data_IF_969207273077
#
_entry.id   IF_969207273077
#
_cell.length_a   1.000
_cell.length_b   1.000
_cell.length_c   1.000
_cell.angle_alpha   90.00
_cell.angle_beta   90.00
_cell.angle_gamma   90.00
#
_symmetry.space_group_name_H-M   'P 1'
#
loop_
_entity.id
_entity.type
_entity.pdbx_description
1 polymer ?
#
# COMPACT_ATOMS: atom_id res chain seq x y z
N UNK A 1 -3.56 -37.67 42.63
CA UNK A 1 -3.83 -37.09 41.14
C UNK A 1 -2.15 -35.79 41.13
N UNK A 2 -1.39 -36.31 40.30
CA UNK A 2 -0.22 -35.51 40.40
C UNK A 2 -0.26 -34.75 39.00
N UNK A 3 -0.60 -33.73 39.14
CA UNK A 3 -0.69 -31.89 38.03
C UNK A 3 0.81 -32.36 37.85
N UNK A 4 1.47 -32.86 36.65
CA UNK A 4 1.95 -32.83 35.86
C UNK A 4 2.15 -30.85 35.09
N UNK A 5 2.98 -30.42 36.49
CA UNK A 5 3.43 -28.94 35.61
C UNK A 5 4.21 -29.17 34.50
N UNK A 6 3.95 -28.96 33.55
CA UNK A 6 4.39 -28.55 32.05
C UNK A 6 5.46 -27.35 32.42
N UNK A 7 6.69 -27.10 32.76
CA UNK A 7 7.70 -25.91 33.29
C UNK A 7 7.32 -24.86 31.99
N UNK A 8 7.06 -24.08 32.32
CA UNK A 8 7.02 -22.53 32.15
C UNK A 8 7.83 -22.42 30.86
N UNK A 9 9.14 -22.95 31.40
CA UNK A 9 10.26 -22.66 30.03
C UNK A 9 10.17 -23.20 28.63
N UNK A 10 9.93 -24.37 28.77
CA UNK A 10 9.67 -24.96 27.61
C UNK A 10 8.66 -24.31 26.47
N UNK A 11 7.38 -24.22 27.05
CA UNK A 11 6.30 -23.31 26.52
C UNK A 11 7.28 -21.91 25.74
N UNK A 12 7.60 -21.40 26.55
CA UNK A 12 8.40 -19.79 25.91
C UNK A 12 9.08 -20.10 25.10
N UNK A 13 9.95 -21.33 25.16
CA UNK A 13 11.21 -21.81 24.15
C UNK A 13 10.93 -22.15 22.97
N UNK A 14 9.88 -22.78 23.16
CA UNK A 14 8.91 -23.37 21.72
C UNK A 14 8.35 -22.55 21.06
N UNK A 15 8.05 -21.28 21.68
CA UNK A 15 7.10 -20.26 21.02
C UNK A 15 8.18 -19.09 20.51
N UNK A 16 9.12 -19.19 21.31
CA UNK A 16 10.43 -18.11 20.85
C UNK A 16 11.13 -18.66 19.73
N UNK A 17 11.28 -20.05 19.38
CA UNK A 17 11.95 -20.81 18.60
C UNK A 17 10.95 -21.05 16.87
N UNK A 18 9.81 -20.80 17.29
CA UNK A 18 8.95 -21.02 15.94
C UNK A 18 8.75 -19.54 15.23
N UNK A 19 8.80 -18.67 16.46
CA UNK A 19 8.79 -16.97 15.61
C UNK A 19 10.35 -16.84 15.22
N UNK A 20 11.20 -16.92 15.79
CA UNK A 20 12.27 -17.10 15.19
C UNK A 20 12.40 -17.61 13.65
N UNK A 21 11.90 -18.55 13.82
CA UNK A 21 11.84 -19.44 12.41
C UNK A 21 10.54 -19.08 11.37
N UNK A 22 9.97 -18.54 12.04
CA UNK A 22 9.00 -17.72 11.22
C UNK A 22 9.55 -16.73 10.81
N UNK A 23 10.22 -15.40 11.55
CA UNK A 23 10.48 -14.14 11.47
C UNK A 23 11.83 -14.35 9.91
N UNK A 24 12.78 -15.75 10.34
CA UNK A 24 13.83 -16.15 9.64
C UNK A 24 13.79 -16.36 8.19
N UNK A 25 12.40 -17.20 8.29
CA UNK A 25 12.07 -17.16 6.54
C UNK A 25 11.26 -16.39 5.87
N UNK A 26 10.53 -14.90 6.84
CA UNK A 26 10.20 -14.19 6.30
C UNK A 26 11.54 -12.81 5.61
N UNK A 27 12.40 -12.85 6.49
CA UNK A 27 13.33 -11.68 6.66
C UNK A 27 14.55 -11.91 5.34
N UNK A 28 14.84 -13.39 5.92
CA UNK A 28 16.15 -13.98 4.97
C UNK A 28 16.33 -13.44 3.79
N UNK A 29 15.02 -14.06 2.73
CA UNK A 29 14.95 -13.81 1.56
C UNK A 29 14.64 -12.06 0.75
N UNK A 30 14.53 -11.55 1.94
CA UNK A 30 14.64 -9.76 1.74
C UNK A 30 15.66 -9.06 1.98
N UNK A 31 16.72 -9.81 2.97
CA UNK A 31 17.97 -9.67 3.30
C UNK A 31 18.80 -10.21 2.11
N UNK A 32 18.58 -11.03 2.04
CA UNK A 32 19.56 -11.76 0.38
C UNK A 32 19.42 -11.09 -0.72
N UNK A 33 17.76 -10.57 -1.19
CA UNK A 33 18.27 -9.82 -2.29
C UNK A 33 18.33 -8.26 -2.32
N UNK A 34 18.57 -7.78 -1.07
CA UNK A 34 19.51 -6.66 -0.68
C UNK A 34 20.57 -6.92 -1.10
N UNK A 35 21.14 -7.43 -0.47
CA UNK A 35 22.58 -8.01 -0.55
C UNK A 35 23.01 -8.31 -1.45
N UNK A 36 22.24 -9.02 -2.24
CA UNK A 36 22.51 -9.33 -3.66
C UNK A 36 22.74 -8.09 -4.65
N UNK A 37 21.67 -7.25 -4.09
CA UNK A 37 21.67 -5.85 -4.89
C UNK A 37 23.56 -5.50 -5.38
N UNK A 38 23.83 -5.37 -4.19
CA UNK A 38 25.77 -4.72 -4.02
C UNK A 38 26.72 -5.68 -4.69
N UNK A 39 26.33 -7.13 -4.46
CA UNK A 39 27.11 -8.49 -4.88
C UNK A 39 27.76 -7.95 -6.40
N UNK A 40 29.37 -8.64 -7.00
CA UNK A 40 29.64 -8.55 -8.03
C UNK A 40 29.43 -9.66 -9.17
N UNK A 41 29.12 -11.22 -8.68
CA UNK A 41 28.68 -12.17 -8.67
C UNK A 41 27.52 -13.03 -8.07
N UNK A 42 27.00 -14.10 -8.41
CA UNK A 42 26.19 -14.72 -8.06
C UNK A 42 26.48 -16.44 -8.38
N UNK A 43 26.90 -17.28 -7.59
CA UNK A 43 26.70 -18.56 -7.82
C UNK A 43 25.39 -19.01 -7.33
N UNK A 44 24.35 -18.80 -8.19
CA UNK A 44 22.93 -19.50 -7.88
C UNK A 44 21.92 -18.31 -7.35
N UNK A 45 21.99 -18.69 -6.10
CA UNK A 45 21.14 -17.60 -5.13
C UNK A 45 22.42 -16.93 -4.42
N UNK A 46 23.49 -17.61 -3.90
CA UNK A 46 24.21 -17.14 -3.30
C UNK A 46 25.23 -15.46 -4.04
N UNK A 47 24.87 -14.78 -3.06
CA UNK A 47 25.90 -13.34 -3.75
C UNK A 47 27.47 -13.54 -3.16
N UNK A 48 28.61 -13.35 -3.97
CA UNK A 48 30.19 -13.18 -3.72
C UNK A 48 30.44 -11.87 -4.57
N UNK A 49 31.74 -11.64 -4.21
CA UNK A 49 31.91 -10.35 -4.19
C UNK A 49 31.76 -9.37 -4.14
N UNK A 50 31.86 -8.35 -2.74
CA UNK A 50 31.15 -7.32 -2.17
C UNK A 50 32.10 -5.93 -2.29
N UNK A 51 31.93 -5.09 -3.21
CA UNK A 51 30.57 -3.93 -3.37
C UNK A 51 30.78 -3.21 -4.28
N UNK A 52 29.46 -3.68 -5.27
CA UNK A 52 29.52 -2.79 -6.25
C UNK A 52 28.31 -1.73 -6.14
N UNK A 53 28.63 -0.66 -7.19
CA UNK A 53 26.98 -0.48 -7.25
C UNK A 53 26.50 -0.10 -8.82
N UNK A 54 27.39 -0.93 -9.52
CA UNK A 54 26.76 -1.33 -11.28
C UNK A 54 25.29 -1.80 -11.24
N UNK A 55 24.69 -2.69 -10.77
CA UNK A 55 23.82 -2.69 -10.83
C UNK A 55 22.76 -1.92 -10.42
N UNK A 56 22.98 -0.86 -9.48
CA UNK A 56 22.42 0.60 -9.04
C UNK A 56 22.52 1.43 -10.11
N UNK A 57 23.83 1.87 -10.73
CA UNK A 57 24.06 2.64 -11.95
C UNK A 57 22.78 2.28 -13.11
N UNK A 58 22.93 0.73 -13.49
CA UNK A 58 22.47 0.04 -14.47
C UNK A 58 20.82 0.49 -14.56
N UNK A 59 20.68 -0.13 -13.07
CA UNK A 59 18.92 0.46 -12.75
C UNK A 59 18.48 1.45 -12.45
N UNK A 60 19.01 2.10 -12.50
CA UNK A 60 19.07 4.05 -12.83
C UNK A 60 19.16 4.39 -14.05
N UNK A 61 19.25 3.87 -14.82
CA UNK A 61 19.22 3.87 -16.72
C UNK A 61 20.79 4.96 -16.77
N UNK A 62 21.82 5.30 -15.54
CA UNK A 62 23.05 6.22 -15.68
C UNK A 62 24.18 5.34 -16.52
N UNK A 63 24.08 3.90 -16.95
CA UNK A 63 25.12 2.99 -17.74
C UNK A 63 24.43 3.29 -19.13
N UNK A 64 25.36 3.92 -20.13
CA UNK A 64 24.73 3.29 -21.37
C UNK A 64 24.80 1.80 -22.02
N UNK A 65 25.31 1.08 -21.28
CA UNK A 65 24.57 -0.52 -21.56
C UNK A 65 23.33 -0.46 -21.56
N UNK A 66 22.69 -0.64 -22.81
CA UNK A 66 21.24 -1.19 -23.78
C UNK A 66 20.12 -0.88 -22.47
N UNK A 67 19.05 -0.08 -23.36
CA UNK A 67 17.63 -0.77 -23.12
C UNK A 67 17.26 -0.37 -21.85
N UNK A 68 17.38 -0.23 -20.62
CA UNK A 68 16.83 -0.07 -19.15
C UNK A 68 15.97 1.56 -18.76
N UNK A 69 15.92 2.36 -19.83
CA UNK A 69 15.10 3.82 -19.64
C UNK A 69 13.93 3.39 -18.70
N UNK A 70 13.42 2.13 -18.47
CA UNK A 70 11.97 1.86 -18.56
C UNK A 70 12.09 2.05 -16.67
N UNK A 71 13.05 1.28 -16.11
CA UNK A 71 12.62 1.69 -14.40
C UNK A 71 12.22 2.66 -13.73
N UNK A 72 13.47 3.78 -13.99
CA UNK A 72 13.04 5.30 -13.47
C UNK A 72 10.84 5.53 -13.91
N UNK A 73 11.02 5.33 -15.26
CA UNK A 73 9.49 5.59 -15.64
C UNK A 73 8.92 4.74 -15.05
N UNK A 74 8.61 3.71 -15.17
CA UNK A 74 7.90 2.76 -14.15
C UNK A 74 7.62 2.90 -12.40
N UNK A 75 8.82 3.11 -12.04
CA UNK A 75 8.70 3.46 -10.01
C UNK A 75 7.91 5.04 -10.23
N UNK A 76 8.39 5.66 -11.01
CA UNK A 76 7.62 7.03 -11.07
C UNK A 76 5.97 7.12 -11.16
N UNK A 77 5.66 6.02 -12.25
CA UNK A 77 4.57 6.15 -13.18
C UNK A 77 3.60 4.95 -11.48
N UNK A 78 4.17 4.04 -11.19
CA UNK A 78 4.21 3.20 -9.72
C UNK A 78 3.52 4.23 -8.74
N UNK A 79 4.33 5.36 -8.81
CA UNK A 79 4.07 6.50 -7.44
C UNK A 79 2.73 7.11 -7.98
N UNK A 80 2.58 8.02 -9.07
CA UNK A 80 1.19 8.34 -9.65
C UNK A 80 0.35 7.94 -9.36
N UNK A 81 0.48 6.64 -9.69
CA UNK A 81 -0.66 5.55 -9.46
C UNK A 81 -1.17 5.06 -8.42
N UNK A 82 -0.65 4.99 -7.44
CA UNK A 82 -0.44 4.56 -6.06
C UNK A 82 -1.01 5.89 -5.54
N UNK A 83 -0.66 7.05 -5.81
CA UNK A 83 -0.79 8.12 -4.77
C UNK A 83 -2.39 9.01 -5.62
N UNK A 84 -2.61 8.49 -6.93
CA UNK A 84 -3.89 9.11 -7.15
C UNK A 84 -4.92 7.80 -6.93
N UNK A 85 -4.99 6.85 -6.52
CA UNK A 85 -5.84 5.71 -6.38
C UNK A 85 -5.97 6.41 -4.54
N UNK A 86 -4.72 6.49 -3.73
CA UNK A 86 -4.87 7.29 -2.62
C UNK A 86 -5.90 8.56 -2.54
N UNK A 87 -5.68 9.39 -3.19
CA UNK A 87 -6.27 10.45 -3.27
C UNK A 87 -7.84 10.88 -3.55
N UNK A 88 -8.40 9.58 -4.47
CA UNK A 88 -9.46 9.15 -4.84
C UNK A 88 -10.06 8.69 -3.47
N UNK A 89 -9.72 7.89 -2.67
CA UNK A 89 -10.06 6.75 -1.28
C UNK A 89 -9.88 8.14 -0.23
N UNK A 90 -8.95 9.11 -0.32
CA UNK A 90 -9.39 10.21 0.94
C UNK A 90 -10.64 11.16 0.09
N UNK A 91 -10.93 11.81 -0.94
CA UNK A 91 -12.00 12.35 -0.97
C UNK A 91 -12.85 11.46 -1.22
N UNK A 92 -13.44 10.19 -1.30
CA UNK A 92 -14.47 8.99 -1.21
C UNK A 92 -14.89 8.31 -0.27
N UNK A 93 -13.53 7.63 0.09
CA UNK A 93 -14.06 7.07 1.28
C UNK A 93 -13.92 7.41 2.73
N UNK A 94 -13.28 8.85 3.12
CA UNK A 94 -13.52 9.33 4.46
C UNK A 94 -15.18 9.76 4.43
N UNK A 95 -15.41 10.01 3.67
CA UNK A 95 -17.09 10.63 3.71
C UNK A 95 -17.83 9.72 3.49
N UNK A 96 -17.47 8.77 3.04
CA UNK A 96 -18.24 6.89 3.26
C UNK A 96 -18.36 6.67 4.65
N UNK A 97 -17.36 6.57 4.87
CA UNK A 97 -16.88 6.06 6.40
C UNK A 97 -17.64 6.93 7.41
N UNK A 98 -17.53 8.59 7.28
CA UNK A 98 -17.70 8.98 8.51
C UNK A 98 -19.65 8.64 8.20
N UNK A 99 -20.06 8.70 6.65
CA UNK A 99 -21.37 8.74 6.99
C UNK A 99 -22.40 6.86 7.29
N UNK A 100 -21.34 6.35 7.15
CA UNK A 100 -21.59 4.43 7.57
C UNK A 100 -21.30 4.62 9.27
N UNK A 101 -20.54 5.71 9.43
CA UNK A 101 -20.89 5.51 11.22
C UNK A 101 -21.49 6.63 11.73
N UNK A 102 -21.84 7.54 11.22
CA UNK A 102 -22.89 8.53 11.85
C UNK A 102 -24.44 8.59 11.13
N UNK A 103 -24.87 7.87 10.34
CA UNK A 103 -26.24 8.03 9.90
C UNK A 103 -27.05 6.26 9.99
N UNK A 104 -28.03 6.08 10.56
CA UNK A 104 -28.43 5.41 10.37
C UNK A 104 -29.82 5.65 9.10
N UNK A 105 -29.38 4.78 8.53
CA UNK A 105 -30.50 4.88 6.82
C UNK A 105 -30.49 3.59 6.07
N UNK A 106 -31.49 3.55 5.41
CA UNK A 106 -32.09 2.39 4.67
C UNK A 106 -30.99 2.17 3.75
N UNK A 107 -30.19 0.87 3.16
CA UNK A 107 -29.34 0.37 3.00
C UNK A 107 -27.69 0.60 3.50
N UNK A 108 -27.70 0.69 4.50
CA UNK A 108 -26.70 1.19 5.74
C UNK A 108 -25.93 -0.04 5.19
N UNK A 109 -26.09 -1.02 5.76
CA UNK A 109 -25.69 -2.59 5.55
C UNK A 109 -25.15 -3.10 4.49
N UNK A 110 -25.98 -3.10 3.69
CA UNK A 110 -25.85 -2.76 1.75
C UNK A 110 -24.42 -2.35 1.41
N UNK A 111 -24.20 -1.07 2.05
CA UNK A 111 -23.28 0.17 1.72
C UNK A 111 -22.01 -0.31 2.51
N UNK A 112 -22.23 -1.13 3.82
CA UNK A 112 -21.37 -1.65 4.41
C UNK A 112 -20.67 -2.76 3.48
N UNK A 113 -21.21 -3.47 3.40
CA UNK A 113 -20.91 -4.87 2.42
C UNK A 113 -20.19 -4.44 1.84
N UNK A 114 -20.76 -3.32 0.39
CA UNK A 114 -20.40 -2.72 -0.49
C UNK A 114 -19.15 -2.00 -0.44
N UNK A 115 -18.57 -1.99 0.40
CA UNK A 115 -17.50 -1.15 0.97
C UNK A 115 -16.23 -2.32 1.53
N UNK A 116 -17.12 -3.60 1.79
CA UNK A 116 -15.73 -4.62 1.84
C UNK A 116 -15.33 -5.69 0.62
N UNK A 117 -16.58 -5.40 -0.21
CA UNK A 117 -16.69 -6.10 -1.70
C UNK A 117 -15.54 -5.88 -2.37
N UNK A 118 -15.04 -4.91 -2.51
CA UNK A 118 -13.51 -5.13 -3.36
C UNK A 118 -12.15 -5.71 -2.70
N UNK A 119 -12.56 -6.66 -1.46
CA UNK A 119 -12.09 -7.55 -1.10
C UNK A 119 -11.10 -8.66 -2.34
N UNK A 120 -12.41 -8.77 -3.46
CA UNK A 120 -12.17 -9.53 -4.46
C UNK A 120 -10.67 -9.68 -5.20
N UNK A 121 -10.11 -10.77 -5.52
CA UNK A 121 -8.75 -10.95 -6.39
C UNK A 121 -8.70 -9.59 -7.57
N UNK A 122 -7.46 -9.12 -7.41
CA UNK A 122 -7.36 -7.85 -8.37
C UNK A 122 -7.80 -8.57 -9.81
N UNK A 123 -7.53 -9.82 -10.19
CA UNK A 123 -7.33 -10.83 -11.50
C UNK A 123 -8.87 -10.63 -11.68
N UNK A 124 -9.91 -10.89 -10.90
CA UNK A 124 -11.55 -10.58 -10.82
C UNK A 124 -11.75 -9.60 -11.50
N UNK A 125 -11.90 -8.92 -10.44
CA UNK A 125 -12.21 -6.95 -10.90
C UNK A 125 -11.19 -6.48 -12.06
N UNK A 126 -9.92 -7.05 -12.73
CA UNK A 126 -9.54 -6.73 -13.61
C UNK A 126 -10.00 -7.23 -14.83
N UNK A 127 -10.42 -8.80 -15.07
CA UNK A 127 -11.52 -8.59 -15.61
C UNK A 127 -12.54 -8.28 -16.32
N UNK A 128 -13.28 -7.74 -15.17
CA UNK A 128 -14.46 -7.36 -14.93
C UNK A 128 -14.11 -5.82 -15.71
N UNK A 129 -13.82 -5.25 -15.23
CA UNK A 129 -13.22 -3.89 -15.29
C UNK A 129 -12.88 -3.88 -17.25
N UNK A 130 -12.47 -4.42 -17.34
CA UNK A 130 -12.08 -4.59 -18.94
C UNK A 130 -13.37 -4.93 -19.61
N UNK A 131 -14.03 -6.09 -19.09
CA UNK A 131 -15.23 -5.86 -20.19
C UNK A 131 -15.84 -4.77 -20.11
N UNK A 132 -16.17 -4.05 -18.96
CA UNK A 132 -17.33 -3.66 -18.71
C UNK A 132 -16.48 -1.93 -19.15
N UNK A 133 -15.35 -1.56 -19.03
CA UNK A 133 -15.01 -0.50 -19.81
C UNK A 133 -13.47 -0.51 -20.47
N UNK A 134 -13.62 -1.30 -22.04
CA UNK A 134 -12.73 -1.57 -22.18
C UNK A 134 -11.50 -0.74 -22.82
N UNK A 135 -12.44 0.58 -23.67
CA UNK A 135 -11.48 2.07 -23.55
C UNK A 135 -10.39 2.86 -22.68
N UNK A 136 -11.27 2.57 -21.55
CA UNK A 136 -10.38 2.99 -20.31
C UNK A 136 -10.07 2.23 -19.31
N UNK A 137 -9.86 0.96 -19.16
CA UNK A 137 -9.20 0.15 -18.39
C UNK A 137 -7.56 -0.20 -18.49
N UNK A 138 -6.82 0.52 -19.62
CA UNK A 138 -5.43 0.15 -19.96
C UNK A 138 -5.08 1.59 -19.61
N UNK A 139 -5.96 2.83 -19.18
CA UNK A 139 -5.51 4.40 -19.27
C UNK A 139 -4.92 4.17 -17.67
N UNK A 140 -3.99 5.25 -17.96
CA UNK A 140 -3.70 6.06 -16.12
C UNK A 140 -4.91 5.86 -15.68
N UNK A 141 -5.64 7.08 -16.30
CA UNK A 141 -7.15 7.29 -15.14
C UNK A 141 -7.82 6.21 -14.69
N UNK A 142 -8.27 4.99 -15.64
CA UNK A 142 -8.46 3.56 -15.53
C UNK A 142 -8.02 2.73 -14.43
N UNK A 143 -6.02 2.57 -14.59
CA UNK A 143 -5.63 2.14 -13.40
C UNK A 143 -5.82 2.72 -12.11
N UNK A 144 -6.03 4.28 -11.68
CA UNK A 144 -5.84 4.96 -11.15
C UNK A 144 -7.74 4.46 -10.14
N UNK A 145 -8.53 4.60 -10.58
CA UNK A 145 -9.54 4.18 -10.50
C UNK A 145 -9.88 2.78 -9.88
N UNK A 146 -9.31 1.78 -10.59
CA UNK A 146 -9.39 0.27 -10.31
C UNK A 146 -8.64 0.19 -8.65
N UNK A 147 -7.19 0.84 -9.11
CA UNK A 147 -6.59 1.14 -7.45
C UNK A 147 -7.75 1.21 -6.42
N UNK A 148 -7.91 2.80 -6.67
CA UNK A 148 -8.98 3.34 -5.64
C UNK A 148 -10.12 2.37 -5.39
N UNK A 149 -10.82 1.59 -6.27
CA UNK A 149 -11.60 0.73 -5.94
C UNK A 149 -11.04 -0.78 -4.86
N UNK A 150 -9.89 -1.40 -5.51
CA UNK A 150 -9.32 -2.12 -4.58
C UNK A 150 -8.78 -1.70 -3.80
N UNK A 151 -8.51 -1.21 -3.30
CA UNK A 151 -7.53 -0.19 -1.93
C UNK A 151 -9.07 0.70 -0.83
N UNK A 152 -10.17 0.44 -1.55
CA UNK A 152 -11.34 1.13 -1.36
C UNK A 152 -11.39 0.80 0.26
N UNK A 153 -11.76 -0.75 0.72
CA UNK A 153 -12.23 -1.43 1.62
C UNK A 153 -11.22 -0.76 2.87
N UNK A 154 -10.04 -1.02 2.69
CA UNK A 154 -8.59 -0.78 3.82
C UNK A 154 -8.92 1.05 4.17
N UNK A 155 -9.08 1.97 3.01
CA UNK A 155 -9.54 3.50 3.99
C UNK A 155 -10.65 3.17 4.57
N UNK A 156 -11.74 3.03 4.09
CA UNK A 156 -13.01 2.99 4.80
C UNK A 156 -13.20 2.33 5.79
N UNK A 157 -12.84 1.13 6.21
CA UNK A 157 -12.51 0.34 7.37
C UNK A 157 -12.23 1.06 8.45
N UNK A 158 -10.56 1.06 8.22
CA UNK A 158 -9.86 2.12 9.30
C UNK A 158 -10.10 3.47 9.37
N UNK A 159 -11.05 4.65 8.43
CA UNK A 159 -11.54 5.82 8.81
C UNK A 159 -12.45 5.34 9.96
N UNK A 160 -13.53 4.42 9.75
CA UNK A 160 -14.62 4.29 9.83
C UNK A 160 -14.43 3.97 11.89
N UNK A 161 -13.16 2.91 11.97
CA UNK A 161 -13.23 2.67 13.76
C UNK A 161 -12.16 4.00 13.99
N UNK A 162 -12.08 4.87 13.51
CA UNK A 162 -11.34 5.89 13.96
C UNK A 162 -12.80 6.72 14.60
N UNK A 163 -14.05 6.98 13.49
CA UNK A 163 -15.01 7.70 13.65
C UNK A 163 -15.52 7.07 14.83
N UNK A 164 -15.54 5.72 14.97
CA UNK A 164 -16.39 5.10 16.20
C UNK A 164 -15.60 5.52 17.38
N UNK A 165 -14.27 5.77 17.59
CA UNK A 165 -13.68 5.80 18.90
C UNK A 165 -14.13 7.40 19.18
N UNK A 166 -14.99 8.21 18.67
CA UNK A 166 -15.13 9.22 18.81
C UNK A 166 -16.53 9.30 18.98
N UNK A 167 -16.89 10.62 19.67
CA UNK A 167 -18.56 11.01 20.14
C UNK A 167 -19.10 11.86 19.14
N UNK A 168 -18.90 11.47 17.70
CA UNK A 168 -19.48 12.68 16.51
C UNK A 168 -20.41 13.43 16.54
N UNK A 169 -21.52 13.09 17.55
CA UNK A 169 -22.75 13.70 17.76
C UNK A 169 -22.40 14.52 18.64
N UNK A 170 -21.47 14.51 19.64
CA UNK A 170 -20.92 15.77 20.47
C UNK A 170 -20.41 17.06 19.86
N UNK A 171 -19.54 16.18 19.10
CA UNK A 171 -18.79 17.22 18.04
C UNK A 171 -19.60 18.27 17.27
N UNK A 172 -20.43 17.39 16.73
CA UNK A 172 -21.62 18.20 15.54
C UNK A 172 -22.20 19.29 16.68
N UNK A 173 -23.12 18.51 17.38
CA UNK A 173 -23.88 19.70 18.42
C UNK A 173 -22.55 20.93 19.02
N UNK A 174 -21.43 20.49 19.53
CA UNK A 174 -20.90 21.67 19.90
C UNK A 174 -20.46 22.75 19.14
N UNK A 175 -20.33 22.03 18.05
CA UNK A 175 -19.66 23.51 16.37
C UNK A 175 -21.04 24.21 15.61
N UNK A 176 -21.92 23.49 15.93
CA UNK A 176 -23.05 23.70 15.40
C UNK A 176 -23.55 24.66 16.18
N UNK A 177 -23.23 24.34 17.71
CA UNK A 177 -23.71 26.20 19.13
C UNK A 177 -23.12 27.08 18.76
N UNK A 178 -21.76 26.96 18.32
CA UNK A 178 -20.81 28.05 17.75
C UNK A 178 -21.37 28.43 16.21
N UNK A 179 -22.53 27.95 15.82
CA UNK A 179 -22.88 28.51 14.27
C UNK A 179 -21.83 28.07 13.23
N UNK A 180 -21.34 26.75 13.13
CA UNK A 180 -21.20 26.29 12.13
C UNK A 180 -21.52 25.31 11.21
N UNK A 181 -21.87 25.81 9.85
CA UNK A 181 -22.59 24.91 8.59
C UNK A 181 -21.52 23.59 8.67
N UNK A 182 -22.74 22.51 7.99
CA UNK A 182 -21.95 20.84 8.40
C UNK A 182 -20.66 20.82 7.48
N UNK A 183 -20.41 21.58 6.23
CA UNK A 183 -18.94 21.54 5.82
C UNK A 183 -18.14 22.02 6.65
N UNK A 184 -18.28 23.09 7.09
CA UNK A 184 -16.84 23.62 7.82
C UNK A 184 -16.53 22.67 8.97
N UNK A 185 -17.96 22.58 9.84
CA UNK A 185 -17.82 21.26 10.94
C UNK A 185 -17.14 19.96 10.72
N UNK A 186 -17.07 19.38 9.29
CA UNK A 186 -17.10 17.99 8.64
C UNK A 186 -15.21 18.18 8.78
N UNK A 187 -14.78 19.28 7.81
CA UNK A 187 -13.49 20.06 7.84
C UNK A 187 -12.62 20.59 8.83
N UNK A 188 -13.42 21.32 9.69
CA UNK A 188 -12.41 21.60 10.65
C UNK A 188 -12.73 20.76 11.82
N UNK A 189 -13.67 20.19 11.68
CA UNK A 189 -13.47 19.35 13.65
C UNK A 189 -13.01 17.84 13.29
N UNK A 190 -14.46 17.50 12.88
CA UNK A 190 -14.34 16.22 12.25
C UNK A 190 -13.36 15.22 12.12
N UNK A 191 -12.66 15.91 10.48
CA UNK A 191 -11.48 15.41 9.62
C UNK A 191 -10.13 15.52 10.74
N UNK A 192 -9.69 16.59 11.17
CA UNK A 192 -9.05 16.97 12.11
C UNK A 192 -8.60 16.15 12.85
N UNK A 193 -10.02 15.54 13.85
CA UNK A 193 -9.62 14.91 15.28
C UNK A 193 -9.84 13.51 14.46
N UNK A 194 -10.22 12.79 13.69
CA UNK A 194 -10.24 11.48 13.13
C UNK A 194 -8.09 11.20 12.20
N UNK A 195 -7.82 12.61 11.97
CA UNK A 195 -6.70 12.19 11.40
C UNK A 195 -5.41 11.33 11.99
N UNK A 196 -5.43 10.90 12.53
CA UNK A 196 -4.36 9.47 13.10
C UNK A 196 -5.42 8.26 11.91
N UNK A 197 -6.46 8.16 12.15
CA UNK A 197 -7.28 6.72 11.14
C UNK A 197 -7.13 7.12 9.91
N UNK A 198 -7.27 8.42 9.36
CA UNK A 198 -7.23 9.01 8.22
C UNK A 198 -5.65 8.78 7.33
N UNK A 199 -4.96 9.10 8.36
CA UNK A 199 -3.37 8.92 8.23
C UNK A 199 -3.04 7.51 8.05
N UNK A 200 -3.41 6.73 8.79
CA UNK A 200 -3.07 5.49 8.59
C UNK A 200 -4.02 4.40 7.61
N UNK A 201 -4.88 4.97 7.01
CA UNK A 201 -5.91 4.43 6.16
C UNK A 201 -5.31 4.43 4.63
N UNK A 202 -4.57 6.33 4.65
CA UNK A 202 -3.58 6.43 3.22
C UNK A 202 -2.84 5.60 3.09
N UNK A 203 -1.87 5.75 4.01
CA UNK A 203 -0.58 4.97 4.17
C UNK A 203 -0.88 3.09 4.03
N UNK A 204 -1.82 2.46 4.14
CA UNK A 204 -2.47 1.13 3.78
C UNK A 204 -1.94 1.20 2.53
N UNK A 205 -3.38 1.80 2.33
CA UNK A 205 -3.82 2.22 0.65
C UNK A 205 -2.86 2.61 -0.01
N UNK A 206 -2.34 3.36 0.13
CA UNK A 206 -1.11 3.51 -0.88
C UNK A 206 -0.16 2.32 -1.07
N UNK A 207 0.39 1.81 0.05
CA UNK A 207 1.34 1.05 0.08
C UNK A 207 0.76 -0.20 -0.72
N UNK A 208 -0.34 -0.93 -0.23
CA UNK A 208 -1.04 -1.71 -1.19
C UNK A 208 -1.16 -1.31 -3.00
N UNK A 209 -1.53 -0.14 -3.01
CA UNK A 209 -1.94 0.39 -4.18
C UNK A 209 -0.52 0.27 -4.85
N UNK A 210 0.69 0.68 -4.17
CA UNK A 210 2.10 0.64 -5.24
C UNK A 210 2.49 -0.91 -5.40
N UNK A 211 2.10 -1.69 -4.77
CA UNK A 211 2.60 -3.00 -4.93
C UNK A 211 1.36 -3.77 -5.48
N UNK A 212 0.21 -2.92 -6.65
CA UNK A 212 -0.77 -3.73 -7.22
C UNK A 212 -0.06 -4.29 -8.55
N UNK A 213 -0.26 -5.65 -9.19
CA UNK A 213 0.09 -6.08 -9.63
C UNK A 213 -1.12 -6.91 -10.58
N UNK A 214 -1.59 -7.77 -9.92
CA UNK A 214 -2.89 -8.37 -10.32
C UNK A 214 -3.90 -7.76 -11.09
N UNK A 215 -4.28 -6.60 -10.76
CA UNK A 215 -5.42 -5.85 -11.52
C UNK A 215 -4.93 -5.19 -12.88
N UNK A 216 -3.37 -4.64 -12.62
CA UNK A 216 -2.62 -4.33 -13.39
C UNK A 216 -1.94 -5.18 -14.99
N UNK A 217 -1.98 -6.40 -14.04
CA UNK A 217 -1.53 -7.49 -15.55
C UNK A 217 -2.64 -7.92 -15.79
N UNK A 218 -4.11 -7.84 -15.79
CA UNK A 218 -5.03 -8.01 -16.63
C UNK A 218 -5.67 -6.39 -17.28
N UNK A 219 -5.35 -5.08 -16.65
CA UNK A 219 -6.14 -4.31 -17.39
C UNK A 219 -5.40 -3.45 -18.05
N UNK A 220 -3.58 -4.22 -18.02
CA UNK A 220 -2.81 -3.03 -18.58
C UNK A 220 -2.74 -3.44 -20.62
N UNK A 221 -2.52 -2.39 -21.07
CA UNK A 221 -2.88 -2.98 -22.87
C UNK A 221 -1.62 -1.50 -23.48
N UNK A 222 -1.34 -0.34 -22.81
CA UNK A 222 -0.61 0.52 -23.33
C UNK A 222 -0.12 1.60 -22.59
N UNK A 223 1.24 2.15 -22.62
CA UNK A 223 1.59 3.28 -22.29
C UNK A 223 2.97 2.74 -20.76
N UNK A 224 2.70 3.79 -20.39
CA UNK A 224 3.85 3.65 -18.97
C UNK A 224 3.63 2.32 -18.46
N UNK A 225 4.77 1.31 -18.03
CA UNK A 225 4.24 0.09 -17.45
C UNK A 225 4.55 0.60 -15.38
N UNK A 226 3.94 0.27 -15.25
CA UNK A 226 4.11 0.17 -13.76
C UNK A 226 5.15 -0.61 -13.28
N UNK A 227 5.85 0.02 -12.63
CA UNK A 227 6.92 -1.52 -12.01
C UNK A 227 6.62 -2.50 -11.95
N UNK A 228 5.59 -3.01 -10.94
CA UNK A 228 5.21 -4.47 -10.37
C UNK A 228 5.16 -5.23 -12.04
N UNK A 229 4.62 -4.80 -12.88
CA UNK A 229 4.53 -5.33 -14.28
C UNK A 229 5.56 -5.26 -15.53
N UNK A 230 6.71 -4.18 -14.94
CA UNK A 230 8.18 -3.99 -15.94
C UNK A 230 8.81 -4.95 -14.95
N UNK A 231 8.55 -5.25 -14.01
CA UNK A 231 9.70 -6.74 -13.07
C UNK A 231 9.33 -7.85 -13.34
N UNK A 232 7.63 -8.10 -13.86
CA UNK A 232 7.59 -9.39 -13.70
C UNK A 232 7.79 -9.70 -15.73
N UNK A 233 7.86 -8.72 -16.27
CA UNK A 233 8.21 -8.97 -17.85
C UNK A 233 10.04 -9.33 -17.80
N UNK A 234 10.32 -8.56 -17.13
CA UNK A 234 11.66 -8.76 -17.39
C UNK A 234 12.94 -9.50 -16.04
N UNK A 235 11.71 -9.94 -15.10
CA UNK A 235 12.64 -10.79 -14.27
C UNK A 235 13.18 -12.41 -14.67
N UNK A 236 12.92 -13.06 -15.98
CA UNK A 236 13.26 -14.20 -16.44
C UNK A 236 14.24 -13.68 -17.45
N UNK A 237 14.76 -12.36 -18.07
CA UNK A 237 15.22 -12.00 -19.10
C UNK A 237 16.45 -10.95 -18.98
N UNK A 238 16.45 -10.79 -17.36
CA UNK A 238 17.74 -10.01 -16.88
C UNK A 238 18.30 -10.79 -15.66
N UNK A 239 19.27 -10.67 -15.53
CA UNK A 239 20.82 -11.08 -14.61
C UNK A 239 20.08 -10.73 -13.09
N UNK A 240 20.19 -12.46 -12.19
CA UNK A 240 19.73 -11.68 -10.65
C UNK A 240 20.06 -10.91 -10.11
N UNK A 241 21.32 -10.61 -10.40
CA UNK A 241 21.48 -9.46 -9.90
C UNK A 241 21.30 -7.81 -10.00
N UNK A 242 20.81 -7.74 -11.46
CA UNK A 242 20.34 -6.46 -11.81
C UNK A 242 18.84 -6.81 -11.64
N UNK A 243 18.20 -7.66 -11.29
CA UNK A 243 16.59 -7.58 -10.44
C UNK A 243 16.59 -7.17 -9.21
N UNK A 244 17.62 -8.08 -8.69
CA UNK A 244 17.67 -7.68 -6.97
C UNK A 244 17.54 -6.09 -6.59
N UNK A 245 18.88 -5.36 -7.67
CA UNK A 245 19.10 -3.87 -7.26
C UNK A 245 17.99 -3.23 -7.76
N UNK A 246 17.08 -3.69 -8.90
CA UNK A 246 15.66 -3.18 -9.03
C UNK A 246 14.53 -3.20 -7.60
N UNK A 247 14.38 -4.39 -7.46
CA UNK A 247 13.86 -5.02 -6.05
C UNK A 247 13.86 -4.27 -4.95
N UNK A 248 15.50 -3.76 -4.67
CA UNK A 248 15.61 -3.11 -3.56
C UNK A 248 15.58 -1.64 -3.70
N UNK A 249 15.68 -1.12 -4.87
CA UNK A 249 14.63 0.37 -4.88
C UNK A 249 13.93 0.26 -5.24
N UNK A 250 12.64 0.11 -5.52
CA UNK A 250 11.60 -0.16 -5.39
C UNK A 250 11.56 -0.51 -3.51
N UNK A 251 12.01 -1.05 -2.65
CA UNK A 251 11.71 -1.49 -1.35
C UNK A 251 11.97 -0.17 -1.00
N UNK A 252 13.31 0.43 -0.96
CA UNK A 252 13.54 1.35 -0.53
C UNK A 252 12.66 2.54 -0.34
N UNK A 253 12.34 3.22 -2.19
CA UNK A 253 11.30 4.04 -2.56
C UNK A 253 9.86 4.09 -1.50
N UNK A 254 9.90 2.89 -1.59
CA UNK A 254 8.44 2.23 -0.66
C UNK A 254 8.16 3.03 0.83
N UNK A 255 9.56 2.36 1.49
CA UNK A 255 9.67 2.55 2.90
C UNK A 255 9.31 4.14 2.66
N UNK A 256 10.48 4.48 2.25
CA UNK A 256 11.02 6.12 1.97
C UNK A 256 9.14 7.21 1.82
N UNK A 257 8.46 6.80 0.98
CA UNK A 257 7.41 7.35 1.38
C UNK A 257 6.29 7.26 2.28
N UNK A 258 6.77 5.82 2.79
CA UNK A 258 5.61 5.37 4.12
C UNK A 258 6.47 6.21 5.48
N UNK A 259 7.69 6.67 5.28
CA UNK A 259 7.89 7.15 6.35
C UNK A 259 7.96 8.89 5.91
N UNK A 260 7.72 9.34 4.90
CA UNK A 260 7.11 10.86 4.71
C UNK A 260 5.90 10.85 4.83
N UNK A 261 5.16 9.96 4.72
CA UNK A 261 3.63 10.08 4.66
C UNK A 261 3.01 10.20 6.55
N UNK A 262 4.16 9.61 7.25
CA UNK A 262 4.17 9.15 8.87
C UNK A 262 4.57 10.40 9.04
N UNK A 263 5.55 11.30 8.54
CA UNK A 263 6.39 12.30 9.67
C UNK A 263 5.39 13.43 9.10
N UNK A 264 5.02 13.59 7.89
CA UNK A 264 3.81 14.56 7.52
C UNK A 264 2.56 14.22 8.52
N UNK A 265 1.79 13.45 8.94
CA UNK A 265 1.03 13.28 9.87
C UNK A 265 1.14 13.62 11.20
N UNK A 266 2.58 13.63 11.42
CA UNK A 266 2.89 13.51 12.96
C UNK A 266 3.51 15.00 13.16
N UNK A 267 3.87 15.95 12.02
CA UNK A 267 4.08 17.63 12.39
C UNK A 267 2.19 18.27 12.41
N UNK A 268 1.33 17.31 11.68
CA UNK A 268 0.48 17.81 12.56
C UNK A 268 -0.59 17.32 13.98
N UNK A 269 0.22 16.78 15.04
CA UNK A 269 0.44 16.75 16.08
C UNK A 269 0.69 17.33 17.27
N UNK A 270 1.74 18.33 16.73
CA UNK A 270 2.77 19.27 17.82
C UNK A 270 2.60 20.91 17.77
N UNK A 271 1.49 21.62 16.82
CA UNK A 271 1.00 21.97 16.75
C UNK A 271 -0.86 22.74 17.54
N UNK A 272 -0.77 22.25 18.69
CA UNK A 272 -1.92 22.66 19.88
C UNK A 272 -1.74 22.67 20.76
#
# INVERSE_FOLDING_TARGET
MTTLRTPRSLGKTAVTLVTGLVLAVLVVPIALTFVSSFAQSATGVVPTGFVTFEHWRTALGLTDVGARRGIGSGLWFSVLLATGGMVVNLVVGVPIAYALTRYEFRGREWLNTLAVLPLVPGIILGIAFLRTYPDNAGTAFGLVVGYALLKSPYMVLTVQSAFQSMDLRQLEESARSLGASWPRTFVTVIVPNARGGILAGSIITWTLAAAEFNFTYMVYTRGPKPFSLFLYENISRAPFLQSAAAISMYFCLVVAAILVLQTVGRHGFTTT
#
